data_IF_269040461729
#
_entry.id   IF_269040461729
#
_cell.length_a   1.000
_cell.length_b   1.000
_cell.length_c   1.000
_cell.angle_alpha   90.00
_cell.angle_beta   90.00
_cell.angle_gamma   90.00
#
_symmetry.space_group_name_H-M   'P 1'
#
loop_
_entity.id
_entity.type
_entity.pdbx_description
1 polymer ?
#
# COMPACT_ATOMS: atom_id res chain seq x y z
N UNK A 1 17.24 -30.72 -15.69
CA UNK A 1 16.94 -29.27 -15.82
C UNK A 1 15.86 -28.26 -15.05
N UNK A 2 17.25 -27.41 -14.01
CA UNK A 2 16.21 -26.76 -13.17
C UNK A 2 15.18 -26.00 -13.23
N UNK A 3 13.84 -26.33 -12.99
CA UNK A 3 12.62 -25.71 -12.47
C UNK A 3 13.52 -24.18 -12.04
N UNK A 4 12.90 -23.32 -13.04
CA UNK A 4 13.45 -21.73 -12.81
C UNK A 4 11.84 -21.51 -12.20
N UNK A 5 11.59 -21.70 -10.82
CA UNK A 5 10.42 -21.47 -9.84
C UNK A 5 10.60 -20.26 -10.09
N UNK A 6 9.77 -18.72 -11.06
CA UNK A 6 9.79 -17.80 -10.58
C UNK A 6 8.65 -17.39 -9.22
N UNK A 7 9.34 -17.27 -8.62
CA UNK A 7 8.55 -17.19 -7.17
C UNK A 7 7.50 -16.42 -7.53
N UNK A 8 6.48 -16.50 -7.92
CA UNK A 8 5.46 -15.64 -8.12
C UNK A 8 5.23 -15.13 -6.25
N UNK A 9 5.10 -13.90 -6.00
CA UNK A 9 5.21 -13.25 -5.23
C UNK A 9 3.76 -13.29 -4.58
N UNK A 10 3.57 -14.69 -3.31
CA UNK A 10 2.29 -14.91 -3.05
C UNK A 10 1.38 -13.64 -2.27
N UNK A 11 0.40 -13.04 -2.17
CA UNK A 11 -0.31 -12.17 -1.13
C UNK A 11 -0.43 -12.94 0.29
N UNK A 12 0.35 -11.79 1.25
CA UNK A 12 0.36 -12.39 2.60
C UNK A 12 -1.47 -12.29 3.01
N UNK A 13 -1.96 -11.85 2.83
CA UNK A 13 -3.34 -11.57 2.97
C UNK A 13 -4.35 -12.65 2.20
N UNK A 14 -4.03 -12.89 0.68
CA UNK A 14 -5.14 -13.87 0.69
C UNK A 14 -4.34 -15.16 -0.01
N UNK A 15 -3.44 -15.28 0.23
CA UNK A 15 -2.36 -16.38 0.03
C UNK A 15 -2.02 -16.97 -1.24
N UNK A 16 -2.79 -16.32 -2.11
CA UNK A 16 -2.78 -16.61 -3.85
C UNK A 16 -1.56 -15.52 -4.59
N UNK A 17 -1.19 -15.85 -5.35
CA UNK A 17 -0.77 -15.50 -6.70
C UNK A 17 -1.00 -13.50 -6.69
N UNK A 18 0.08 -12.62 -6.44
CA UNK A 18 -0.36 -11.19 -6.49
C UNK A 18 -0.66 -10.76 -7.98
N UNK A 19 -1.91 -10.47 -7.84
CA UNK A 19 -2.60 -10.16 -9.96
C UNK A 19 -2.18 -8.48 -9.59
N UNK A 20 -2.84 -7.50 -8.85
CA UNK A 20 -2.12 -6.17 -9.09
C UNK A 20 -1.26 -5.69 -7.94
N UNK A 21 -0.14 -5.85 -8.35
CA UNK A 21 0.81 -5.64 -7.56
C UNK A 21 0.67 -3.86 -6.54
N UNK A 22 0.78 -4.14 -5.29
CA UNK A 22 0.56 -2.73 -4.24
C UNK A 22 2.37 -3.00 -3.22
N UNK A 23 2.45 -1.65 -2.73
CA UNK A 23 3.86 -2.01 -2.18
C UNK A 23 3.32 -0.64 -1.07
N UNK A 24 3.46 -1.28 0.49
CA UNK A 24 3.54 -0.34 1.08
C UNK A 24 5.03 0.31 0.89
N UNK A 25 4.56 2.35 1.05
CA UNK A 25 6.16 3.34 1.52
C UNK A 25 7.17 2.40 3.04
N UNK A 26 7.71 2.41 3.13
CA UNK A 26 8.43 2.34 4.25
C UNK A 26 8.80 0.85 4.71
N UNK A 27 7.75 0.12 4.59
CA UNK A 27 8.33 -1.29 4.70
C UNK A 27 8.07 -2.28 3.33
N UNK A 28 7.98 -1.99 2.65
CA UNK A 28 8.04 -2.77 1.02
C UNK A 28 7.49 -3.90 0.82
N UNK A 29 6.60 -4.43 1.29
CA UNK A 29 5.96 -5.19 1.57
C UNK A 29 4.96 -5.24 0.45
N UNK A 30 4.74 -6.16 -0.18
CA UNK A 30 3.91 -6.74 -1.29
C UNK A 30 2.56 -7.09 -1.37
N UNK A 31 1.28 -6.82 -1.68
CA UNK A 31 0.39 -7.43 -2.03
C UNK A 31 -0.62 -7.42 -2.79
N UNK A 32 -1.76 -7.77 -3.07
CA UNK A 32 -2.77 -7.67 -4.08
C UNK A 32 -3.32 -6.44 -3.53
N UNK A 33 -3.50 -4.87 -4.78
CA UNK A 33 -3.60 -3.73 -4.15
C UNK A 33 -5.41 -4.11 -4.29
N UNK A 34 -6.11 -5.03 -4.40
CA UNK A 34 -7.64 -4.94 -4.12
C UNK A 34 -7.73 -5.69 -2.69
N UNK A 35 -6.69 -6.33 -1.82
CA UNK A 35 -6.55 -7.15 -0.74
C UNK A 35 -5.86 -5.54 0.36
N UNK A 36 -4.82 -5.20 0.19
CA UNK A 36 -4.45 -3.83 0.44
C UNK A 36 -5.74 -2.99 0.48
N UNK A 37 -6.11 -2.39 -0.23
CA UNK A 37 -7.29 -1.80 -0.42
C UNK A 37 -8.20 -1.76 0.72
N UNK A 38 -8.60 -2.69 0.79
CA UNK A 38 -9.39 -3.30 1.82
C UNK A 38 -9.36 -3.83 3.34
N UNK A 39 -8.07 -4.03 3.30
CA UNK A 39 -7.47 -3.66 4.63
C UNK A 39 -7.42 -2.42 5.28
N UNK A 40 -6.91 -1.70 4.39
CA UNK A 40 -7.06 -0.26 4.73
C UNK A 40 -7.61 0.43 4.76
N UNK A 41 -8.74 1.15 3.63
CA UNK A 41 -9.68 1.37 3.26
C UNK A 41 -11.15 1.07 4.10
N UNK A 42 -11.16 -0.04 4.14
CA UNK A 42 -12.60 -0.58 4.24
C UNK A 42 -12.64 -1.07 5.93
N UNK A 43 -11.52 -1.93 5.78
CA UNK A 43 -11.20 -2.64 7.45
C UNK A 43 -10.73 -1.45 8.31
N UNK A 44 -10.33 0.01 8.01
CA UNK A 44 -10.02 0.83 8.61
C UNK A 44 -8.34 0.30 9.22
N UNK A 45 -7.10 -0.26 9.01
CA UNK A 45 -6.41 -0.15 9.69
C UNK A 45 -5.30 0.32 9.06
N UNK A 46 -4.41 1.19 9.52
CA UNK A 46 -3.25 2.12 9.29
C UNK A 46 -1.64 1.21 9.57
N UNK A 47 -1.87 0.14 9.12
CA UNK A 47 -0.89 -0.80 10.06
C UNK A 47 -0.16 -1.88 8.85
N UNK A 48 0.72 -2.29 8.46
CA UNK A 48 0.99 -3.15 7.49
C UNK A 48 0.38 -4.61 8.29
N UNK A 49 -0.10 -5.67 7.34
CA UNK A 49 -0.40 -6.58 7.80
C UNK A 49 0.15 -7.71 8.48
N UNK A 50 1.66 -7.74 7.55
CA UNK A 50 2.62 -8.75 7.99
C UNK A 50 3.64 -8.23 9.09
N UNK A 51 4.20 -6.86 8.56
CA UNK A 51 4.75 -6.59 10.00
C UNK A 51 4.54 -5.60 10.98
N UNK A 52 3.09 -5.10 10.64
CA UNK A 52 2.65 -4.21 11.56
C UNK A 52 3.45 -2.43 11.60
N UNK A 53 4.55 -2.13 10.63
CA UNK A 53 4.85 -1.08 10.28
C UNK A 53 3.45 -0.11 9.99
N UNK A 54 3.81 1.65 10.39
CA UNK A 54 2.89 2.31 10.11
C UNK A 54 2.94 2.48 8.44
N UNK A 55 1.37 2.71 8.17
CA UNK A 55 1.02 3.05 6.36
C UNK A 55 0.87 4.21 6.41
N UNK A 56 2.22 5.00 5.51
CA UNK A 56 1.64 6.31 5.08
C UNK A 56 1.16 6.17 3.85
N UNK A 57 1.70 5.98 2.84
CA UNK A 57 1.49 5.96 1.39
C UNK A 57 1.55 4.25 0.58
N UNK A 58 0.56 3.90 -0.56
CA UNK A 58 0.65 2.97 -0.84
C UNK A 58 0.82 3.15 -2.71
N UNK A 59 2.32 2.25 -3.08
CA UNK A 59 1.96 2.34 -4.63
C UNK A 59 1.58 0.97 -5.21
N UNK A 60 0.97 1.74 -6.18
CA UNK A 60 0.44 0.41 -7.20
C UNK A 60 0.23 0.82 -8.49
N UNK A 61 0.05 0.44 -9.83
CA UNK A 61 0.03 0.34 -10.66
C UNK A 61 1.27 0.89 -11.22
N UNK A 62 1.88 -0.17 -11.18
CA UNK A 62 3.82 0.27 -10.81
C UNK A 62 4.33 0.06 -12.91
N UNK A 63 4.27 0.54 -13.39
CA UNK A 63 4.72 0.58 -14.70
C UNK A 63 6.32 0.47 -15.11
N UNK A 64 6.97 1.36 -13.87
CA UNK A 64 8.35 1.39 -14.04
C UNK A 64 8.64 2.26 -12.11
N UNK A 65 10.23 2.26 -12.07
CA UNK A 65 10.71 2.46 -11.19
C UNK A 65 10.52 4.10 -10.56
N UNK A 66 10.07 5.00 -11.61
CA UNK A 66 9.65 6.53 -11.63
C UNK A 66 8.11 6.94 -12.00
N UNK A 67 6.98 5.83 -12.55
CA UNK A 67 6.32 5.59 -13.38
C UNK A 67 5.34 4.47 -12.61
N UNK A 68 4.43 5.37 -11.49
CA UNK A 68 3.24 4.29 -10.55
C UNK A 68 2.26 4.88 -10.28
N UNK A 69 0.80 4.49 -9.87
CA UNK A 69 0.16 5.55 -8.95
C UNK A 69 0.12 5.24 -7.27
N UNK A 70 -0.25 6.47 -6.61
CA UNK A 70 -0.16 6.56 -5.43
C UNK A 70 -0.93 6.82 -4.42
N UNK A 71 -1.63 6.17 -3.30
CA UNK A 71 -2.81 6.43 -2.36
C UNK A 71 -2.10 6.79 -1.02
N UNK A 72 -2.63 7.89 -0.35
CA UNK A 72 -2.26 8.41 0.83
C UNK A 72 -3.68 7.17 2.00
N UNK A 73 -2.84 6.60 2.94
CA UNK A 73 -3.98 6.61 3.94
C UNK A 73 -3.99 7.41 4.87
N UNK A 74 -3.33 7.93 5.21
CA UNK A 74 -3.18 8.80 6.60
C UNK A 74 -4.73 9.78 6.73
N UNK A 75 -4.53 10.37 5.75
CA UNK A 75 -6.09 11.03 5.79
C UNK A 75 -7.51 10.49 5.76
N UNK A 76 -8.11 8.81 6.11
CA UNK A 76 -8.65 8.39 6.08
C UNK A 76 -9.50 8.06 7.92
N UNK A 77 -8.73 8.28 9.04
CA UNK A 77 -8.71 8.46 9.97
C UNK A 77 -8.59 9.69 11.20
N UNK A 78 -8.42 10.66 10.32
CA UNK A 78 -8.81 11.90 11.02
C UNK A 78 -10.16 12.34 10.96
N UNK A 79 -11.03 11.77 11.97
CA UNK A 79 -12.42 13.12 12.88
C UNK A 79 -11.11 13.98 13.49
N UNK A 80 -10.33 14.96 12.60
CA UNK A 80 -10.11 15.87 13.37
C UNK A 80 -10.10 17.12 12.60
N UNK A 81 -10.91 18.28 12.54
CA UNK A 81 -11.11 19.61 11.70
C UNK A 81 -10.25 20.51 11.80
N UNK A 82 -8.63 20.20 12.18
CA UNK A 82 -7.91 21.20 12.42
C UNK A 82 -6.42 21.03 11.36
N UNK A 83 -6.29 20.96 10.26
CA UNK A 83 -5.21 21.05 9.46
C UNK A 83 -5.06 21.91 8.60
N UNK A 84 -6.24 23.09 8.51
CA UNK A 84 -5.83 24.06 7.50
C UNK A 84 -4.53 24.61 7.50
N UNK A 85 -4.06 24.09 7.30
CA UNK A 85 -2.52 24.64 6.90
C UNK A 85 -2.14 25.75 5.24
N UNK A 86 -2.82 27.14 6.14
CA UNK A 86 -2.35 27.96 5.08
C UNK A 86 -0.78 27.63 4.65
N UNK A 87 -0.79 27.52 3.42
CA UNK A 87 0.43 28.48 3.05
C UNK A 87 0.20 29.31 2.40
N UNK A 88 0.57 30.63 3.39
CA UNK A 88 0.24 31.99 2.80
C UNK A 88 2.00 31.85 2.04
N UNK A 89 1.53 31.73 1.05
CA UNK A 89 2.78 32.19 0.12
C UNK A 89 2.88 34.38 0.08
N UNK A 90 3.75 34.65 1.10
CA UNK A 90 4.33 36.20 1.00
C UNK A 90 4.98 36.38 -0.04
#
# INVERSE_FOLDING_TARGET
MESKTTDQEKCPICLETIMEMAIIDGCYHQFCFGCLYQWTFIMKHNRCPFCRNHIDTIRFNIRSKWSYDCLEVEHLFQRHPSFFRLHQFH
#
